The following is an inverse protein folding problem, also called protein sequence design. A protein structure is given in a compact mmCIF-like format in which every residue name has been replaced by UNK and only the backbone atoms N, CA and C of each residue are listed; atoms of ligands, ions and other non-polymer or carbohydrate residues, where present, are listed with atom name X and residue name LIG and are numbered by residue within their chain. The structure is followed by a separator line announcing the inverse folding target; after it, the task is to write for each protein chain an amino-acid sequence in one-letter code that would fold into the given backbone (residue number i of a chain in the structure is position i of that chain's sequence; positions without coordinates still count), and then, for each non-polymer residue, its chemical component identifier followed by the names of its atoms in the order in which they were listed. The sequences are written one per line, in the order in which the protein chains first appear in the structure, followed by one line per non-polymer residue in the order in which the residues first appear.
data_IF_073157742512
#
_entry.id   IF_073157742512
#
_cell.length_a   1.000
_cell.length_b   1.000
_cell.length_c   1.000
_cell.angle_alpha   90.00
_cell.angle_beta   90.00
_cell.angle_gamma   90.00
#
_symmetry.space_group_name_H-M   'P 1'
#
loop_
_entity.id
_entity.type
_entity.pdbx_description
1 polymer ?
#
# COMPACT_ATOMS: atom_id res chain seq x y z
N UNK A 1 -18.84 -12.61 41.08
CA UNK A 1 -18.36 -11.77 40.42
C UNK A 1 -16.97 -12.10 39.81
N UNK A 2 -15.58 -13.06 41.07
CA UNK A 2 -14.77 -13.24 39.78
C UNK A 2 -14.35 -13.95 39.13
N UNK A 3 -15.41 -14.89 39.04
CA UNK A 3 -15.47 -16.42 37.61
C UNK A 3 -15.73 -15.60 36.30
N UNK A 4 -16.60 -14.55 36.55
CA UNK A 4 -16.77 -14.27 35.25
C UNK A 4 -15.92 -13.16 34.03
N UNK A 5 -15.23 -12.48 34.87
CA UNK A 5 -14.02 -11.48 34.44
C UNK A 5 -12.76 -12.57 33.74
N UNK A 6 -12.79 -13.42 34.66
CA UNK A 6 -11.29 -14.71 34.46
C UNK A 6 -11.62 -14.75 32.62
N UNK A 7 -12.98 -15.31 32.79
CA UNK A 7 -13.58 -16.12 31.49
C UNK A 7 -13.43 -15.08 30.21
N UNK A 8 -13.76 -14.45 30.36
CA UNK A 8 -13.98 -13.37 29.24
C UNK A 8 -12.55 -12.64 28.90
N UNK A 9 -11.46 -12.78 30.12
CA UNK A 9 -9.98 -12.29 29.32
C UNK A 9 -9.32 -13.15 28.62
N UNK A 10 -9.67 -14.74 28.76
CA UNK A 10 -8.98 -15.80 28.70
C UNK A 10 -9.49 -16.02 26.92
N UNK A 11 -10.96 -15.44 26.73
CA UNK A 11 -11.45 -15.76 25.37
C UNK A 11 -11.09 -14.49 24.33
N UNK A 12 -10.52 -13.16 24.82
CA UNK A 12 -10.43 -12.04 24.44
C UNK A 12 -8.77 -12.58 23.41
N UNK A 13 -7.82 -12.77 24.81
CA UNK A 13 -6.63 -13.23 24.17
C UNK A 13 -6.30 -14.21 22.88
N UNK A 14 -6.92 -14.98 23.42
CA UNK A 14 -7.32 -16.37 22.50
C UNK A 14 -7.41 -16.13 20.77
N UNK A 15 -9.02 -15.01 21.02
CA UNK A 15 -9.38 -14.39 19.47
C UNK A 15 -8.41 -13.60 18.82
N UNK A 16 -7.29 -12.81 19.84
CA UNK A 16 -6.09 -11.31 18.86
C UNK A 16 -5.63 -12.39 18.69
N UNK A 17 -4.62 -13.77 19.35
CA UNK A 17 -3.56 -14.52 18.99
C UNK A 17 -4.20 -14.97 17.17
N UNK A 18 -5.63 -15.78 16.97
CA UNK A 18 -5.74 -16.23 16.41
C UNK A 18 -5.55 -14.74 15.17
N UNK A 19 -5.92 -13.37 15.02
CA UNK A 19 -5.94 -12.55 14.38
C UNK A 19 -5.01 -12.18 13.62
N UNK A 20 -3.84 -12.20 15.13
CA UNK A 20 -2.17 -12.01 14.77
C UNK A 20 -1.80 -13.07 13.75
N UNK A 21 -1.82 -14.50 14.18
CA UNK A 21 -1.42 -15.71 13.53
C UNK A 21 -2.04 -15.45 12.11
N UNK A 22 -3.51 -15.10 11.86
CA UNK A 22 -4.18 -15.09 10.26
C UNK A 22 -3.47 -13.79 9.63
N UNK A 23 -2.60 -12.69 10.31
CA UNK A 23 -2.10 -11.69 9.75
C UNK A 23 -0.60 -12.08 8.84
N UNK A 24 -0.02 -12.82 9.68
CA UNK A 24 1.00 -13.48 9.61
C UNK A 24 1.40 -14.56 8.09
N UNK A 25 -0.11 -15.35 8.57
CA UNK A 25 -0.35 -16.10 7.47
C UNK A 25 -0.75 -15.36 6.15
N UNK A 26 -1.14 -14.50 5.80
CA UNK A 26 -1.49 -13.54 5.09
C UNK A 26 -0.59 -12.72 4.44
N UNK A 27 0.35 -12.45 5.17
CA UNK A 27 1.81 -12.03 4.66
C UNK A 27 2.53 -12.70 4.14
N UNK A 28 2.95 -13.71 4.58
CA UNK A 28 2.91 -15.08 3.88
C UNK A 28 3.20 -15.69 2.38
N UNK A 29 1.57 -15.34 2.44
CA UNK A 29 0.40 -16.02 0.96
C UNK A 29 0.44 -14.22 0.31
N UNK A 30 0.75 -13.37 0.55
CA UNK A 30 0.78 -12.20 -0.46
C UNK A 30 2.38 -12.21 -0.63
N UNK A 31 3.23 -12.55 0.08
CA UNK A 31 4.76 -12.49 -0.34
C UNK A 31 5.14 -13.26 -1.46
N UNK A 32 4.66 -14.77 -1.34
CA UNK A 32 4.44 -16.08 -2.34
C UNK A 32 3.73 -15.25 -3.56
N UNK A 33 2.54 -15.13 -3.82
CA UNK A 33 1.91 -14.14 -5.07
C UNK A 33 2.76 -13.29 -5.40
N UNK A 34 3.66 -12.46 -4.87
CA UNK A 34 4.35 -11.48 -5.58
C UNK A 34 5.51 -12.56 -6.10
N UNK A 35 6.12 -13.35 -5.84
CA UNK A 35 7.53 -14.19 -6.72
C UNK A 35 6.75 -15.08 -7.49
N UNK A 36 5.77 -15.60 -7.38
CA UNK A 36 4.74 -16.15 -8.27
C UNK A 36 4.14 -15.30 -9.47
N UNK A 37 3.73 -14.02 -9.53
CA UNK A 37 3.61 -12.80 -10.41
C UNK A 37 5.05 -12.80 -11.37
N UNK A 38 6.03 -12.34 -10.16
CA UNK A 38 7.64 -12.40 -10.96
C UNK A 38 8.07 -13.57 -11.71
N UNK A 39 7.29 -14.47 -11.52
CA UNK A 39 7.58 -15.80 -12.54
C UNK A 39 7.31 -15.78 -13.34
N UNK A 40 5.51 -15.41 -13.55
CA UNK A 40 4.86 -15.75 -14.67
C UNK A 40 5.25 -14.63 -15.48
N UNK A 41 5.77 -13.39 -15.33
CA UNK A 41 6.07 -12.42 -16.09
C UNK A 41 7.60 -12.74 -16.95
N UNK A 42 8.42 -13.38 -16.13
CA UNK A 42 9.48 -14.11 -17.11
C UNK A 42 9.06 -14.54 -18.08
N UNK A 43 7.88 -15.77 -17.50
CA UNK A 43 7.22 -16.58 -18.53
C UNK A 43 6.85 -16.02 -19.68
N UNK A 44 5.69 -14.93 -19.44
CA UNK A 44 5.57 -14.14 -20.62
C UNK A 44 6.14 -13.75 -21.77
N UNK A 45 7.95 -13.37 -21.37
CA UNK A 45 8.82 -12.99 -21.95
C UNK A 45 9.36 -14.21 -22.77
N UNK A 46 9.39 -15.19 -22.56
CA UNK A 46 9.88 -15.96 -22.79
C UNK A 46 8.87 -17.08 -23.82
N UNK A 47 7.61 -17.17 -23.87
CA UNK A 47 6.47 -17.21 -24.28
C UNK A 47 6.24 -17.34 -26.14
N UNK A 48 6.19 -18.41 -26.45
CA UNK A 48 6.80 -18.15 -28.42
C UNK A 48 5.11 -18.19 -28.96
N UNK A 49 4.34 -18.74 -28.37
CA UNK A 49 2.63 -19.13 -28.64
C UNK A 49 2.11 -18.36 -27.93
N UNK A 50 1.10 -17.95 -28.52
CA UNK A 50 -0.62 -17.12 -28.01
C UNK A 50 -1.44 -18.29 -27.02
N UNK A 51 -1.33 -19.34 -27.08
CA UNK A 51 -2.07 -19.94 -26.17
C UNK A 51 -1.67 -20.30 -24.98
N UNK A 52 -0.21 -20.62 -24.64
CA UNK A 52 0.41 -20.39 -23.57
C UNK A 52 0.52 -18.88 -23.18
N UNK A 53 0.60 -17.09 -23.71
CA UNK A 53 0.41 -16.40 -23.19
C UNK A 53 -0.71 -16.14 -22.89
N UNK A 54 -2.28 -17.18 -23.19
CA UNK A 54 -3.36 -17.11 -22.44
C UNK A 54 -3.35 -17.57 -21.09
N UNK A 55 -2.96 -19.16 -21.18
CA UNK A 55 -2.71 -19.76 -20.07
C UNK A 55 -1.64 -19.07 -18.78
N UNK A 56 -0.83 -18.26 -19.04
CA UNK A 56 -0.34 -16.95 -18.13
C UNK A 56 -0.80 -15.68 -17.91
N UNK A 57 -1.73 -15.10 -18.44
CA UNK A 57 -2.34 -14.14 -18.68
C UNK A 57 -3.84 -14.78 -17.08
N UNK A 58 -4.07 -15.94 -17.48
CA UNK A 58 -5.29 -16.44 -16.51
C UNK A 58 -4.77 -16.61 -15.15
N UNK A 59 -3.24 -17.50 -15.49
CA UNK A 59 -2.80 -17.61 -13.86
C UNK A 59 -2.57 -15.88 -13.08
N UNK A 60 -2.17 -15.17 -13.90
CA UNK A 60 -1.86 -13.96 -12.97
C UNK A 60 -2.81 -12.90 -12.70
N UNK A 61 -4.40 -13.24 -13.73
CA UNK A 61 -5.49 -12.97 -13.45
C UNK A 61 -6.16 -13.45 -12.09
N UNK A 62 -5.92 -14.65 -11.80
CA UNK A 62 -6.18 -15.36 -10.72
C UNK A 62 -5.72 -15.05 -9.60
N UNK A 63 -4.27 -15.20 -9.88
CA UNK A 63 -3.12 -14.10 -8.89
C UNK A 63 -3.34 -12.78 -8.04
N UNK A 64 -3.81 -12.28 -9.19
CA UNK A 64 -4.33 -10.49 -8.90
C UNK A 64 -5.21 -10.78 -8.28
N UNK A 65 -6.25 -11.60 -7.85
CA UNK A 65 -7.85 -11.45 -7.80
C UNK A 65 -7.56 -11.84 -6.55
N UNK A 66 -6.48 -12.69 -5.94
CA UNK A 66 -6.28 -13.68 -4.65
C UNK A 66 -5.59 -12.39 -3.97
N UNK A 67 -4.74 -11.54 -4.89
CA UNK A 67 -3.89 -10.86 -4.08
C UNK A 67 -5.03 -9.22 -3.22
N UNK A 68 -6.39 -9.03 -4.20
CA UNK A 68 -6.88 -8.23 -3.76
C UNK A 68 -7.47 -8.80 -2.52
N UNK A 69 -8.22 -10.32 -2.79
CA UNK A 69 -9.12 -10.36 -1.60
C UNK A 69 -8.03 -10.19 -0.33
N UNK A 70 -7.11 -10.93 -0.31
CA UNK A 70 -6.07 -11.37 1.18
C UNK A 70 -5.75 -9.51 1.44
N UNK A 71 -5.69 -8.38 0.86
CA UNK A 71 -4.94 -7.15 0.96
C UNK A 71 -6.39 -6.44 1.81
N UNK A 72 -7.70 -6.84 1.56
CA UNK A 72 -8.65 -6.17 1.46
C UNK A 72 -8.90 -6.88 3.43
N UNK A 73 -8.59 -8.36 3.55
CA UNK A 73 -8.46 -8.90 4.47
C UNK A 73 -7.64 -8.71 5.34
N UNK A 74 -6.48 -8.24 5.38
CA UNK A 74 -5.78 -7.70 5.84
C UNK A 74 -5.52 -6.65 6.45
N UNK A 75 -6.73 -5.58 5.66
CA UNK A 75 -7.10 -3.83 5.96
C UNK A 75 -8.20 -4.17 6.40
N UNK A 76 -8.99 -5.14 6.75
CA UNK A 76 -10.43 -5.61 7.89
C UNK A 76 -9.42 -5.99 9.34
N UNK A 77 -8.28 -7.15 9.11
CA UNK A 77 -7.93 -7.14 10.66
C UNK A 77 -7.00 -6.00 11.18
N UNK A 78 -6.45 -5.36 10.15
CA UNK A 78 -6.01 -3.98 11.35
C UNK A 78 -6.71 -2.79 11.21
N UNK A 79 -8.12 -3.04 10.93
CA UNK A 79 -9.18 -1.87 11.75
C UNK A 79 -9.59 -2.69 13.20
N UNK A 80 -9.48 -3.82 12.91
CA UNK A 80 -9.90 -4.71 14.33
C UNK A 80 -8.89 -4.40 15.17
N UNK A 81 -7.71 -4.76 14.92
CA UNK A 81 -6.58 -4.32 16.55
C UNK A 81 -7.05 -2.64 16.42
N UNK A 82 -7.08 -1.85 15.88
CA UNK A 82 -7.68 -0.46 15.85
C UNK A 82 -8.18 -0.57 16.93
N UNK A 83 -9.32 -0.29 16.64
CA UNK A 83 -10.60 -0.76 17.65
C UNK A 83 -10.40 -0.78 18.89
N UNK A 84 -9.75 -2.40 19.00
CA UNK A 84 -9.55 -3.42 20.07
C UNK A 84 -8.46 -2.49 20.82
N UNK A 85 -7.55 -1.83 20.24
CA UNK A 85 -6.69 -0.40 21.07
C UNK A 85 -7.19 0.72 21.92
N UNK A 86 -8.02 0.68 21.19
CA UNK A 86 -9.04 2.44 21.87
C UNK A 86 -10.12 2.18 23.06
N UNK A 87 -10.89 0.46 22.83
CA UNK A 87 -11.44 0.01 24.08
C UNK A 87 -10.81 -0.57 25.09
N UNK A 88 -9.51 -0.78 25.08
CA UNK A 88 -8.83 -0.91 26.20
C UNK A 88 -8.03 0.15 26.51
N UNK A 89 -7.56 1.03 26.66
CA UNK A 89 -7.77 2.13 26.98
C UNK A 89 -8.41 3.02 27.21
N UNK A 90 -9.72 2.47 27.10
CA UNK A 90 -11.15 3.37 27.76
C UNK A 90 -11.34 2.76 28.82
N UNK A 91 -10.76 1.59 29.19
CA UNK A 91 -11.01 0.91 30.67
C UNK A 91 -10.61 1.14 31.64
N UNK A 92 -9.37 1.76 31.60
CA UNK A 92 -8.13 1.98 32.46
C UNK A 92 -8.70 3.14 33.16
N UNK A 93 -9.33 4.15 32.63
CA UNK A 93 -9.76 5.82 33.07
C UNK A 93 -10.48 5.77 34.69
N UNK A 94 -11.23 4.66 34.92
CA UNK A 94 -12.62 4.56 35.41
C UNK A 94 -12.21 5.08 37.44
N UNK A 95 -10.96 5.90 37.72
CA UNK A 95 -11.07 6.48 38.70
C UNK A 95 -12.34 7.31 39.09
N UNK A 96 -13.32 7.18 40.35
CA UNK A 96 -14.33 7.74 40.43
C UNK A 96 -13.67 9.16 41.54
N UNK A 97 -12.78 9.95 41.34
CA UNK A 97 -12.34 11.18 42.13
C UNK A 97 -11.84 11.99 41.11
N UNK A 98 -12.87 13.11 41.01
CA UNK A 98 -12.37 14.02 40.03
C UNK A 98 -11.48 14.75 39.66
N UNK A 99 -10.87 14.96 38.79
CA UNK A 99 -9.59 15.93 38.60
C UNK A 99 -9.68 16.23 36.74
N UNK A 100 -9.91 18.09 37.24
CA UNK A 100 -10.30 18.91 35.64
C UNK A 100 -9.41 18.55 34.87
N UNK A 101 -9.36 17.76 33.65
CA UNK A 101 -8.53 18.07 32.52
C UNK A 101 -8.05 19.43 32.22
N UNK A 102 -6.80 19.99 33.01
CA UNK A 102 -6.29 21.00 32.28
C UNK A 102 -5.54 20.92 30.95
N UNK A 103 -6.56 21.05 30.20
CA UNK A 103 -5.90 21.09 28.80
C UNK A 103 -4.46 22.29 28.48
N UNK A 104 -3.48 21.60 28.73
CA UNK A 104 -2.21 21.96 28.45
C UNK A 104 -2.05 22.04 27.04
N UNK A 105 -2.46 22.45 26.24
CA UNK A 105 -1.52 22.55 24.91
C UNK A 105 -0.49 23.13 25.24
N UNK A 106 0.32 22.26 24.83
CA UNK A 106 1.99 22.97 24.60
C UNK A 106 2.18 22.64 23.16
N UNK A 107 1.76 24.22 22.86
CA UNK A 107 2.16 23.98 21.57
C UNK A 107 3.86 24.39 21.13
N UNK A 108 4.32 23.38 21.27
CA UNK A 108 5.80 22.94 20.54
C UNK A 108 6.00 23.44 19.64
N UNK A 109 6.65 24.59 19.46
CA UNK A 109 7.49 25.52 18.61
C UNK A 109 7.92 24.77 17.67
N UNK A 110 7.72 24.88 16.48
CA UNK A 110 8.16 24.47 14.86
C UNK A 110 9.76 25.83 14.76
N UNK A 111 10.43 24.72 14.80
CA UNK A 111 11.58 25.02 14.74
C UNK A 111 11.96 24.95 12.96
N UNK A 112 12.49 25.92 12.82
CA UNK A 112 12.48 26.72 11.32
C UNK A 112 13.26 25.48 10.80
N UNK A 113 13.11 25.37 9.69
CA UNK A 113 14.17 24.41 8.77
C UNK A 113 14.87 25.64 7.74
N UNK A 114 15.97 25.74 7.78
CA UNK A 114 16.89 26.73 6.79
C UNK A 114 16.14 26.44 5.54
N UNK A 115 15.71 27.28 4.92
CA UNK A 115 15.24 27.32 3.63
C UNK A 115 16.31 27.41 2.33
N UNK A 116 16.82 26.46 1.57
CA UNK A 116 17.34 26.61 0.27
C UNK A 116 16.36 27.12 -0.57
N UNK A 117 16.75 28.34 -0.97
CA UNK A 117 16.43 29.08 -2.08
C UNK A 117 16.99 28.74 -3.15
N UNK A 118 15.90 27.88 -3.92
CA UNK A 118 15.69 27.53 -5.62
C UNK A 118 14.68 28.03 -6.01
N UNK A 119 15.44 29.70 -6.22
CA UNK A 119 14.50 31.08 -7.32
C UNK A 119 14.42 30.18 -8.54
N UNK A 120 12.87 29.56 -8.82
CA UNK A 120 12.26 29.33 -10.17
C UNK A 120 10.99 30.06 -10.11
N UNK A 121 11.97 31.27 -10.61
CA UNK A 121 10.01 32.10 -11.52
C UNK A 121 9.42 31.43 -12.70
N UNK A 122 8.30 31.22 -12.56
CA UNK A 122 7.57 30.90 -13.54
C UNK A 122 7.57 32.04 -14.95
N UNK A 123 8.61 31.70 -15.42
CA UNK A 123 8.82 32.29 -16.69
C UNK A 123 8.42 31.26 -18.33
N UNK A 124 7.11 31.93 -19.09
CA UNK A 124 6.65 31.88 -20.04
C UNK A 124 7.98 31.27 -21.15
N UNK A 125 8.17 30.18 -21.27
CA UNK A 125 9.07 30.08 -22.59
C UNK A 125 8.58 28.73 -23.43
N UNK A 126 7.68 29.63 -24.70
CA UNK A 126 8.01 28.67 -25.96
C UNK A 126 9.26 27.57 -26.13
N UNK A 127 8.74 26.64 -26.17
CA UNK A 127 9.71 25.67 -26.49
C UNK A 127 10.07 26.07 -27.90
N UNK A 128 11.65 26.54 -27.93
CA UNK A 128 12.13 26.49 -29.01
C UNK A 128 13.00 25.35 -29.84
N UNK A 129 12.68 24.42 -30.95
CA UNK A 129 13.02 23.59 -31.41
C UNK A 129 14.96 23.93 -31.75
N UNK A 130 15.79 23.81 -31.94
CA UNK A 130 17.08 23.54 -32.32
C UNK A 130 17.11 22.90 -33.85
N UNK A 131 16.68 23.69 -35.31
CA UNK A 131 17.37 22.66 -36.29
C UNK A 131 18.53 23.13 -36.32
N UNK A 132 19.26 21.42 -36.53
CA UNK A 132 20.19 21.26 -36.99
C UNK A 132 19.98 19.86 -37.84
N UNK A 133 19.64 19.62 -39.29
CA UNK A 133 20.54 19.32 -40.54
C UNK A 133 21.51 18.57 -40.25
N UNK A 134 21.28 17.15 -40.61
CA UNK A 134 22.12 16.69 -41.53
C UNK A 134 21.34 16.05 -42.83
N UNK A 135 21.22 16.20 -43.83
CA UNK A 135 21.15 15.54 -45.38
C UNK A 135 21.60 14.12 -45.09
N UNK A 136 20.95 13.62 -45.63
CA UNK A 136 21.26 12.48 -46.18
C UNK A 136 20.06 11.42 -46.49
N UNK A 137 19.96 11.68 -48.24
CA UNK A 137 19.17 11.23 -48.92
C UNK A 137 18.68 9.82 -49.08
N UNK A 138 17.41 9.76 -48.89
CA UNK A 138 16.48 8.93 -49.46
C UNK A 138 15.16 8.92 -50.77
N UNK A 139 15.68 9.10 -51.74
CA UNK A 139 14.97 9.03 -53.08
C UNK A 139 13.51 8.13 -52.48
N UNK A 140 12.63 8.84 -53.10
CA UNK A 140 11.45 8.12 -53.71
C UNK A 140 9.96 8.59 -53.95
N UNK A 141 9.54 9.43 -54.70
CA UNK A 141 8.45 9.24 -55.96
C UNK A 141 7.19 8.82 -55.24
N UNK A 142 6.49 10.06 -54.83
CA UNK A 142 4.64 9.71 -54.82
C UNK A 142 4.26 11.27 -55.52
N UNK A 143 3.98 11.12 -57.04
CA UNK A 143 2.74 11.66 -57.64
C UNK A 143 3.04 11.28 -59.08
N UNK A 144 1.95 9.98 -59.08
CA UNK A 144 1.55 9.60 -60.21
C UNK A 144 -0.05 8.92 -59.58
N UNK A 145 -1.12 9.89 -59.69
CA UNK A 145 -2.39 9.65 -60.26
C UNK A 145 -3.13 11.02 -59.96
#
# INVERSE_FOLDING_TARGET
MRREQTTLIVQSSSSEMKKRRRMDEISTELSNILQEQETLKLRVNQAQDLDELHVIQKELQKLTQKQLELTDEQASLAMLFSVDNILMTKTDTADPEGETLNSQISAASFEEAPSLTNDIQPGNHRLMFPTSSNDDKINEIARSA
#
